data_IF_568786982141
#
_entry.id   IF_568786982141
#
_cell.length_a   1.000
_cell.length_b   1.000
_cell.length_c   1.000
_cell.angle_alpha   90.00
_cell.angle_beta   90.00
_cell.angle_gamma   90.00
#
_symmetry.space_group_name_H-M   'P 1'
#
loop_
_entity.id
_entity.type
_entity.pdbx_description
1 polymer ?
#
# COMPACT_ATOMS: atom_id res chain seq x y z
N UNK A 1 -7.80 20.59 5.55
CA UNK A 1 -7.68 20.82 4.02
C UNK A 1 -7.83 19.91 3.01
N UNK A 2 -8.58 19.78 1.78
CA UNK A 2 -8.66 18.72 0.88
C UNK A 2 -7.80 18.67 -0.71
N UNK A 3 -7.12 18.08 -0.37
CA UNK A 3 -6.36 18.47 -1.76
C UNK A 3 -7.44 17.70 -3.24
N UNK A 4 -7.62 18.66 -3.95
CA UNK A 4 -8.59 18.70 -4.85
C UNK A 4 -8.53 19.89 -6.08
N UNK A 5 -8.88 19.82 -7.13
CA UNK A 5 -8.85 20.84 -8.73
C UNK A 5 -8.95 21.88 -8.22
N UNK A 6 -10.07 21.72 -7.10
CA UNK A 6 -10.52 23.65 -6.66
C UNK A 6 -9.28 24.29 -5.68
N UNK A 7 -8.30 23.47 -5.04
CA UNK A 7 -7.84 24.04 -4.00
C UNK A 7 -6.65 24.66 -4.59
N UNK A 8 -6.94 25.83 -4.14
CA UNK A 8 -5.73 27.04 -4.38
C UNK A 8 -4.52 27.53 -2.95
N UNK A 9 -4.79 27.02 -2.17
CA UNK A 9 -3.47 26.58 -1.24
C UNK A 9 -2.37 26.22 -1.80
N UNK A 10 -1.10 27.57 -1.29
CA UNK A 10 -0.03 26.76 -1.55
C UNK A 10 0.64 26.11 -0.31
N UNK A 11 1.31 24.91 -0.55
CA UNK A 11 1.98 24.05 0.43
C UNK A 11 3.24 24.61 1.07
N UNK A 12 3.24 24.40 2.50
CA UNK A 12 4.42 24.81 3.00
C UNK A 12 5.33 24.25 3.93
N UNK A 13 6.52 24.23 4.11
CA UNK A 13 6.95 23.38 5.16
C UNK A 13 6.49 23.02 6.26
N UNK A 14 6.66 21.85 7.29
CA UNK A 14 5.80 21.19 8.45
C UNK A 14 4.22 21.03 8.07
N UNK A 15 4.08 21.13 7.26
CA UNK A 15 2.61 20.65 6.66
C UNK A 15 2.71 19.24 6.61
N UNK A 16 1.60 18.24 7.15
CA UNK A 16 1.07 16.81 7.16
C UNK A 16 0.12 16.75 6.26
N UNK A 17 0.37 15.66 5.43
CA UNK A 17 -0.71 15.00 4.23
C UNK A 17 -0.76 13.88 4.92
N UNK A 18 -2.15 13.36 4.91
CA UNK A 18 -2.57 12.12 4.24
C UNK A 18 -2.92 12.11 3.05
N UNK A 19 -1.86 11.64 1.96
CA UNK A 19 -2.08 11.26 0.87
C UNK A 19 -2.92 10.13 0.40
N UNK A 20 -4.36 10.39 -0.41
CA UNK A 20 -4.63 9.02 -0.84
C UNK A 20 -5.18 8.82 -2.32
N UNK A 21 -4.86 8.03 -3.05
CA UNK A 21 -4.86 7.81 -4.06
C UNK A 21 -5.92 6.28 -4.45
N UNK A 22 -6.99 6.20 -5.27
CA UNK A 22 -8.02 5.39 -5.68
C UNK A 22 -8.31 5.12 -7.00
N UNK A 23 -8.38 4.08 -7.51
CA UNK A 23 -9.40 3.70 -8.38
C UNK A 23 -10.41 2.53 -8.06
N UNK A 24 -11.86 2.84 -8.72
CA UNK A 24 -12.61 2.12 -8.32
C UNK A 24 -13.48 2.05 -10.21
N UNK A 25 -14.61 0.77 -9.88
CA UNK A 25 -14.76 0.61 -11.18
C UNK A 25 -13.80 -0.50 -11.85
N UNK A 26 -13.25 -0.73 -11.32
CA UNK A 26 -12.37 -1.64 -12.16
C UNK A 26 -13.21 -3.24 -12.54
N UNK A 27 -13.22 -3.23 -13.81
CA UNK A 27 -14.00 -4.60 -14.14
C UNK A 27 -13.17 -5.78 -14.38
N UNK A 28 -13.15 -7.15 -13.55
CA UNK A 28 -12.62 -8.08 -13.56
C UNK A 28 -13.10 -8.69 -14.70
N UNK A 29 -12.76 -9.19 -16.20
CA UNK A 29 -13.77 -10.17 -16.72
C UNK A 29 -13.69 -11.28 -16.69
N UNK A 30 -12.89 -11.56 -15.95
CA UNK A 30 -12.69 -13.06 -15.47
C UNK A 30 -13.30 -14.03 -14.52
N UNK A 31 -14.20 -12.83 -13.65
CA UNK A 31 -15.09 -13.34 -12.86
C UNK A 31 -16.19 -14.23 -12.61
N UNK A 32 -15.69 -15.32 -11.99
CA UNK A 32 -16.66 -16.56 -12.11
C UNK A 32 -18.48 -15.76 -11.20
N UNK A 33 -18.04 -14.82 -10.36
CA UNK A 33 -19.59 -14.42 -9.34
C UNK A 33 -19.62 -13.21 -9.52
N UNK A 34 -20.91 -12.46 -8.82
CA UNK A 34 -20.76 -11.41 -9.04
C UNK A 34 -19.89 -10.19 -8.27
N UNK A 35 -19.75 -10.86 -7.23
CA UNK A 35 -18.74 -10.33 -6.20
C UNK A 35 -17.17 -9.72 -6.28
N UNK A 36 -16.72 -10.65 -7.38
CA UNK A 36 -15.52 -10.76 -7.64
C UNK A 36 -15.26 -9.56 -9.30
N UNK A 37 -16.63 -9.51 -9.70
CA UNK A 37 -16.62 -8.65 -10.97
C UNK A 37 -16.01 -7.10 -11.27
N UNK A 38 -16.52 -6.30 -9.98
CA UNK A 38 -15.54 -5.12 -9.66
C UNK A 38 -14.60 -5.27 -8.60
N UNK A 39 -14.11 -4.64 -8.61
CA UNK A 39 -13.06 -4.45 -7.46
C UNK A 39 -12.07 -2.53 -7.84
N UNK A 40 -11.91 -2.47 -6.62
CA UNK A 40 -11.25 -1.06 -6.16
C UNK A 40 -9.82 -1.00 -5.54
N UNK A 41 -8.76 -0.33 -6.00
CA UNK A 41 -7.27 -0.08 -5.76
C UNK A 41 -7.32 1.13 -4.59
N UNK A 42 -6.85 1.27 -3.73
CA UNK A 42 -6.62 2.37 -3.14
C UNK A 42 -4.92 2.13 -2.63
N UNK A 43 -4.81 3.12 -2.53
CA UNK A 43 -2.96 3.50 -1.97
C UNK A 43 -3.25 4.89 -0.92
N UNK A 44 -2.44 4.39 0.13
CA UNK A 44 -2.30 5.83 0.58
C UNK A 44 -1.09 5.93 1.96
N UNK A 45 -0.28 7.23 1.73
CA UNK A 45 0.63 7.40 2.79
C UNK A 45 0.37 8.55 4.01
N UNK A 46 1.56 9.04 4.63
CA UNK A 46 0.97 9.98 5.50
C UNK A 46 2.52 10.64 4.99
N UNK A 47 2.35 12.45 4.53
CA UNK A 47 3.83 12.87 3.50
C UNK A 47 4.39 13.71 5.07
N UNK A 48 5.44 14.11 5.72
CA UNK A 48 5.70 15.34 5.76
C UNK A 48 6.21 16.37 5.03
N UNK A 49 6.07 17.71 5.17
CA UNK A 49 6.59 18.45 3.99
C UNK A 49 7.66 19.03 4.17
N UNK A 50 9.30 18.76 3.80
CA UNK A 50 10.20 19.24 4.43
C UNK A 50 10.33 20.75 3.93
N UNK A 51 11.28 21.45 4.72
CA UNK A 51 11.54 22.97 4.05
C UNK A 51 12.58 22.95 2.68
N UNK A 52 13.67 21.63 2.71
CA UNK A 52 14.31 21.53 1.97
C UNK A 52 14.76 19.84 1.59
N UNK A 53 14.59 19.75 -0.23
CA UNK A 53 15.05 18.49 -0.34
C UNK A 53 13.52 17.83 -0.61
N UNK A 54 13.80 16.16 -0.04
CA UNK A 54 12.72 15.91 -0.50
C UNK A 54 11.90 15.50 0.49
N UNK A 55 10.28 15.37 0.69
CA UNK A 55 9.50 15.33 1.56
C UNK A 55 9.49 13.75 2.71
N UNK A 56 9.30 13.89 3.50
CA UNK A 56 9.63 12.52 4.51
C UNK A 56 7.97 12.04 4.75
N UNK A 57 8.26 10.27 4.15
CA UNK A 57 7.05 9.82 4.15
C UNK A 57 7.05 8.70 5.59
N UNK A 58 6.03 9.06 6.39
CA UNK A 58 6.19 8.73 7.92
C UNK A 58 5.33 7.24 7.75
N UNK A 59 4.65 6.73 6.61
CA UNK A 59 4.59 5.39 6.43
C UNK A 59 5.30 4.30 6.08
N UNK A 60 6.40 5.00 5.65
CA UNK A 60 7.54 4.25 4.92
C UNK A 60 7.74 2.60 5.33
N UNK A 61 8.05 2.47 7.25
CA UNK A 61 7.95 1.54 7.46
C UNK A 61 6.81 0.17 7.34
N UNK A 62 5.47 0.88 7.15
CA UNK A 62 4.54 -0.23 6.77
C UNK A 62 4.57 -0.45 4.95
N UNK A 63 4.80 -1.19 4.40
CA UNK A 63 5.68 -1.71 2.76
C UNK A 63 4.47 -1.81 2.54
N UNK A 64 3.53 -0.87 1.85
CA UNK A 64 2.55 -1.61 1.03
C UNK A 64 3.24 -2.44 -0.49
N UNK A 65 4.28 -3.42 -0.24
CA UNK A 65 4.60 -4.69 -0.88
C UNK A 65 3.17 -5.37 -1.41
N UNK A 66 3.59 -5.81 -2.80
CA UNK A 66 2.59 -6.47 -3.50
C UNK A 66 2.52 -7.95 -2.56
N UNK A 67 3.67 -8.51 -2.65
CA UNK A 67 3.95 -9.40 -1.18
C UNK A 67 3.23 -9.82 0.43
N UNK A 68 2.91 -8.24 0.89
CA UNK A 68 2.55 -8.34 2.12
C UNK A 68 0.80 -7.93 1.93
N UNK A 69 0.17 -7.80 0.63
CA UNK A 69 -1.08 -7.02 0.65
C UNK A 69 -2.03 -8.08 -0.24
N UNK A 70 -1.30 -9.74 -0.77
CA UNK A 70 -1.48 -10.37 -1.44
C UNK A 70 -1.38 -12.07 -1.24
N UNK A 71 -2.94 -12.51 -0.48
CA UNK A 71 -2.77 -13.73 0.02
C UNK A 71 -3.15 -14.56 -1.02
N UNK A 72 -2.41 -16.00 -1.45
CA UNK A 72 -2.34 -16.84 -2.18
C UNK A 72 -2.92 -18.10 -1.50
N UNK A 73 -3.96 -18.72 -1.50
CA UNK A 73 -3.73 -20.50 -1.43
C UNK A 73 -3.63 -20.96 -2.53
N UNK A 74 -2.46 -21.92 -1.46
CA UNK A 74 -1.81 -22.82 -2.63
C UNK A 74 -3.00 -24.05 -2.52
N UNK A 75 -2.91 -24.35 -3.58
CA UNK A 75 -3.70 -25.86 -4.04
C UNK A 75 -3.26 -27.20 -3.43
N UNK A 76 -1.99 -27.55 -2.65
CA UNK A 76 -1.90 -28.34 -1.72
C UNK A 76 -1.51 -28.05 -0.47
N UNK A 77 -2.59 -28.89 0.52
CA UNK A 77 -2.21 -28.43 1.82
C UNK A 77 -0.69 -28.75 1.54
N UNK A 78 -0.10 -28.09 2.29
CA UNK A 78 1.47 -28.17 2.81
C UNK A 78 1.61 -29.43 4.19
N UNK A 79 2.15 -30.20 4.11
CA UNK A 79 2.22 -31.18 5.51
C UNK A 79 3.51 -30.39 6.42
N UNK A 80 2.80 -30.03 7.70
CA UNK A 80 3.75 -29.44 8.62
C UNK A 80 5.28 -30.01 8.86
N UNK A 81 6.17 -29.56 7.84
CA UNK A 81 7.67 -30.07 8.96
C UNK A 81 8.42 -28.76 9.21
N UNK A 82 8.02 -28.55 10.80
CA UNK A 82 8.62 -27.62 11.26
C UNK A 82 10.03 -27.70 11.13
N UNK A 83 10.51 -26.25 10.84
CA UNK A 83 12.19 -26.18 11.43
C UNK A 83 12.38 -24.48 11.64
N UNK A 84 11.79 -24.13 12.79
CA UNK A 84 12.24 -22.96 13.59
C UNK A 84 13.61 -22.63 13.85
N UNK A 85 14.44 -21.61 13.52
CA UNK A 85 15.48 -21.43 13.85
C UNK A 85 17.07 -21.88 13.30
N UNK A 86 17.84 -21.45 12.00
CA UNK A 86 19.23 -21.21 12.40
C UNK A 86 19.75 -19.73 11.67
N UNK A 87 19.96 -19.08 13.30
CA UNK A 87 20.97 -18.53 13.55
C UNK A 87 21.87 -17.89 12.14
N UNK A 88 21.89 -16.24 12.14
CA UNK A 88 22.51 -15.88 11.28
C UNK A 88 24.21 -16.01 11.39
N UNK A 89 25.00 -16.19 9.84
CA UNK A 89 26.41 -15.98 9.44
C UNK A 89 26.75 -15.13 8.64
N UNK A 90 27.24 -14.11 9.17
CA UNK A 90 28.09 -12.76 8.64
C UNK A 90 29.38 -13.87 8.15
N UNK A 91 29.71 -13.49 7.19
CA UNK A 91 31.21 -13.33 6.56
C UNK A 91 31.60 -11.97 6.06
#
# INVERSE_FOLDING_TARGET
MLISPKCEMVVKPNMVFVVYVGLQGLTNSEAKDEQSKTSALLLSDTVLISAEGANEILTERAKSRLKSNVIRFKEEPETSHGDDNKVSNFH
#
